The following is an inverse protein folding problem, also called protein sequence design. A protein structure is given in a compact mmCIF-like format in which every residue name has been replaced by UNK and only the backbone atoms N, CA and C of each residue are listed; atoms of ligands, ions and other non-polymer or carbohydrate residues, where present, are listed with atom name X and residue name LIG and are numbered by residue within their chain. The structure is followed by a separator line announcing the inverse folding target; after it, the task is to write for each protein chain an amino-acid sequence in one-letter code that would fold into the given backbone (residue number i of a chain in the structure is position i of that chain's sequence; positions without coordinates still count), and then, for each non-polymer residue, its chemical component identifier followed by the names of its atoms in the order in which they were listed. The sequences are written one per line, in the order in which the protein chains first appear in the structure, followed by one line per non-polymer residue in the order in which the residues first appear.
data_IF_161817454032
#
_entry.id   IF_161817454032
#
_cell.length_a   1.000
_cell.length_b   1.000
_cell.length_c   1.000
_cell.angle_alpha   90.00
_cell.angle_beta   90.00
_cell.angle_gamma   90.00
#
_symmetry.space_group_name_H-M   'P 1'
#
loop_
_entity.id
_entity.type
_entity.pdbx_description
1 polymer ?
#
# COMPACT_ATOMS: atom_id res chain seq x y z
N UNK A 1 -62.44 -37.56 -23.12
CA UNK A 1 -61.57 -36.08 -23.14
C UNK A 1 -60.71 -35.89 -22.25
N UNK A 2 -59.59 -35.86 -22.57
CA UNK A 2 -58.59 -35.95 -22.17
C UNK A 2 -57.25 -35.15 -22.03
N UNK A 3 -57.70 -33.91 -20.88
CA UNK A 3 -56.49 -32.98 -21.42
C UNK A 3 -55.10 -33.44 -20.62
N UNK A 4 -54.05 -33.28 -21.79
CA UNK A 4 -52.58 -33.60 -21.46
C UNK A 4 -52.19 -32.05 -20.52
N UNK A 5 -51.88 -32.44 -19.72
CA UNK A 5 -51.18 -30.79 -18.88
C UNK A 5 -49.89 -31.02 -19.45
N UNK A 6 -48.85 -30.27 -20.36
CA UNK A 6 -47.66 -30.42 -20.47
C UNK A 6 -47.10 -29.50 -19.59
N UNK A 7 -46.30 -30.21 -18.61
CA UNK A 7 -44.93 -29.31 -17.75
C UNK A 7 -43.85 -28.84 -18.55
N UNK A 8 -44.01 -27.49 -19.11
CA UNK A 8 -42.37 -27.04 -19.45
C UNK A 8 -41.67 -26.86 -18.12
N UNK A 9 -40.55 -27.39 -18.30
CA UNK A 9 -39.43 -27.38 -17.24
C UNK A 9 -38.61 -26.16 -17.71
N UNK A 10 -38.47 -25.26 -16.89
CA UNK A 10 -37.89 -24.15 -17.10
C UNK A 10 -36.23 -24.00 -16.53
N UNK A 11 -35.24 -24.80 -17.21
CA UNK A 11 -34.08 -24.47 -16.92
C UNK A 11 -33.53 -23.32 -16.51
N UNK A 12 -33.47 -22.72 -15.91
CA UNK A 12 -32.82 -21.53 -15.29
C UNK A 12 -31.18 -21.34 -15.45
N UNK A 13 -30.33 -21.35 -16.46
CA UNK A 13 -29.18 -20.98 -16.74
C UNK A 13 -28.76 -20.15 -15.81
N UNK A 14 -28.01 -20.55 -15.08
CA UNK A 14 -27.24 -19.37 -13.96
C UNK A 14 -26.30 -19.41 -14.77
N UNK A 15 -26.31 -17.71 -15.25
CA UNK A 15 -25.02 -16.66 -15.72
C UNK A 15 -23.55 -16.57 -14.89
N UNK A 16 -22.88 -17.65 -15.64
CA UNK A 16 -21.64 -17.74 -14.73
C UNK A 16 -21.30 -15.88 -14.98
N UNK A 17 -21.02 -15.43 -14.06
CA UNK A 17 -20.64 -14.27 -14.01
C UNK A 17 -18.96 -14.53 -14.05
N UNK A 18 -18.49 -13.78 -15.05
CA UNK A 18 -17.24 -13.80 -15.46
C UNK A 18 -16.79 -11.99 -14.65
N UNK A 19 -15.97 -12.90 -13.62
CA UNK A 19 -15.36 -11.42 -13.14
C UNK A 19 -13.94 -11.09 -13.68
N UNK A 20 -14.40 -10.05 -14.33
CA UNK A 20 -13.40 -9.41 -15.27
C UNK A 20 -12.46 -8.69 -14.71
N UNK A 21 -10.88 -9.76 -15.23
CA UNK A 21 -9.99 -9.84 -14.00
C UNK A 21 -9.51 -8.53 -14.69
N UNK A 22 -9.10 -7.60 -13.23
CA UNK A 22 -8.74 -6.11 -13.11
C UNK A 22 -7.29 -6.29 -13.88
N UNK A 23 -7.17 -5.54 -14.86
CA UNK A 23 -5.74 -5.47 -15.34
C UNK A 23 -5.36 -3.86 -14.68
N UNK A 24 -4.08 -4.29 -14.06
CA UNK A 24 -3.09 -2.46 -13.83
C UNK A 24 -2.35 -2.15 -15.00
N UNK A 25 -2.25 -1.08 -14.98
CA UNK A 25 -1.21 -0.71 -15.98
C UNK A 25 0.08 -0.97 -15.76
N UNK A 26 1.02 -1.22 -16.99
CA UNK A 26 2.42 -1.43 -16.98
C UNK A 26 3.60 -1.46 -15.51
N UNK A 27 2.57 -0.04 -15.35
CA UNK A 27 3.93 0.79 -13.99
C UNK A 27 2.78 0.70 -13.36
N UNK A 28 2.29 0.32 -12.12
CA UNK A 28 1.29 0.55 -11.30
C UNK A 28 1.44 0.68 -9.87
N UNK A 29 0.80 1.79 -9.00
CA UNK A 29 1.43 2.48 -7.84
C UNK A 29 1.88 0.97 -6.84
N UNK A 30 2.74 1.21 -6.17
CA UNK A 30 2.59 0.17 -5.21
C UNK A 30 0.60 -0.40 -4.26
N UNK A 31 0.29 1.09 -4.16
CA UNK A 31 -1.03 1.28 -3.42
C UNK A 31 -1.91 0.16 -4.45
N UNK A 32 -1.99 -0.04 -6.12
CA UNK A 32 -2.60 -0.22 -6.43
C UNK A 32 -2.44 -1.78 -6.47
N UNK A 33 -1.46 -2.50 -6.54
CA UNK A 33 -1.27 -3.55 -6.22
C UNK A 33 -1.07 -4.17 -5.32
N UNK A 34 -1.14 -3.72 -3.94
CA UNK A 34 -1.79 -4.08 -2.88
C UNK A 34 -3.31 -3.90 -2.16
N UNK A 35 -4.01 -3.22 -3.37
CA UNK A 35 -5.58 -2.64 -3.27
C UNK A 35 -5.85 -4.02 -4.03
N UNK A 36 -5.70 -4.43 -4.83
CA UNK A 36 -5.73 -5.53 -5.81
C UNK A 36 -5.80 -6.88 -5.09
N UNK A 37 -4.67 -7.04 -4.47
CA UNK A 37 -4.44 -8.17 -3.62
C UNK A 37 -4.82 -8.43 -2.68
N UNK A 38 -5.74 -7.36 -2.15
CA UNK A 38 -6.70 -7.18 -0.66
C UNK A 38 -7.83 -7.45 -1.21
N UNK A 39 -8.35 -7.64 -2.78
CA UNK A 39 -9.72 -7.70 -3.12
C UNK A 39 -9.85 -9.31 -3.59
N UNK A 40 -8.74 -10.07 -3.54
CA UNK A 40 -8.53 -11.29 -3.91
C UNK A 40 -8.92 -12.36 -2.43
N UNK A 41 -9.85 -12.99 -3.22
CA UNK A 41 -10.73 -14.19 -2.09
C UNK A 41 -9.85 -15.24 -1.46
N UNK A 42 -8.82 -15.50 -2.42
CA UNK A 42 -8.24 -16.93 -2.55
C UNK A 42 -6.77 -16.39 -1.90
N UNK A 43 -6.00 -17.02 -1.08
CA UNK A 43 -4.62 -17.46 -0.96
C UNK A 43 -3.43 -17.33 -2.57
N UNK A 44 -4.36 -18.29 -3.06
CA UNK A 44 -3.46 -18.44 -4.49
C UNK A 44 -3.61 -17.42 -5.40
N UNK A 45 -4.63 -16.59 -5.09
CA UNK A 45 -4.56 -15.45 -6.57
C UNK A 45 -4.17 -14.26 -5.77
N UNK A 46 -4.40 -14.19 -4.45
CA UNK A 46 -3.36 -13.26 -3.42
C UNK A 46 -1.89 -13.28 -4.18
N UNK A 47 -1.46 -14.67 -4.38
CA UNK A 47 0.05 -15.01 -4.64
C UNK A 47 0.32 -15.00 -6.41
N UNK A 48 -0.69 -14.87 -7.02
CA UNK A 48 -0.75 -15.32 -8.56
C UNK A 48 -0.36 -13.26 -8.87
N UNK A 49 -1.10 -12.20 -8.10
CA UNK A 49 -1.13 -11.21 -8.18
C UNK A 49 0.15 -10.27 -7.74
N UNK A 50 0.52 -10.96 -6.65
CA UNK A 50 1.25 -10.57 -6.35
C UNK A 50 3.25 -10.75 -7.31
N UNK A 51 3.11 -12.00 -7.40
CA UNK A 51 4.10 -12.58 -8.60
C UNK A 51 4.06 -11.32 -10.21
N UNK A 52 2.90 -11.34 -10.30
CA UNK A 52 2.70 -10.63 -11.94
C UNK A 52 2.60 -8.54 -11.75
N UNK A 53 2.44 -8.31 -10.62
CA UNK A 53 3.04 -7.01 -10.23
C UNK A 53 4.32 -7.31 -9.57
N UNK A 54 5.08 -8.32 -9.59
CA UNK A 54 6.69 -8.01 -8.10
C UNK A 54 7.96 -7.24 -8.94
N UNK A 55 7.79 -6.69 -8.10
CA UNK A 55 8.82 -4.97 -8.23
C UNK A 55 9.69 -4.55 -7.03
N UNK A 56 10.91 -4.65 -7.38
CA UNK A 56 11.80 -4.32 -6.45
C UNK A 56 11.54 -3.42 -4.56
N UNK A 57 10.83 -2.50 -5.41
CA UNK A 57 9.70 -1.54 -4.54
C UNK A 57 8.37 -2.67 -3.82
N UNK A 58 7.98 -2.76 -4.83
CA UNK A 58 6.93 -3.54 -3.71
C UNK A 58 7.04 -4.49 -2.29
N UNK A 59 8.86 -5.10 -3.03
CA UNK A 59 9.48 -6.34 -1.77
C UNK A 59 9.80 -5.46 -0.85
N UNK A 60 10.46 -4.07 -1.44
CA UNK A 60 11.22 -3.57 -0.19
C UNK A 60 9.89 -3.03 0.90
N UNK A 61 8.78 -2.52 0.76
CA UNK A 61 7.90 -2.48 0.99
C UNK A 61 7.62 -3.54 2.18
N UNK A 62 7.27 -4.55 1.86
CA UNK A 62 6.83 -6.13 2.12
C UNK A 62 7.94 -6.70 3.13
N UNK A 63 9.20 -6.23 3.23
CA UNK A 63 10.11 -6.64 3.69
C UNK A 63 10.18 -5.78 4.90
N UNK A 64 9.95 -4.56 4.65
CA UNK A 64 9.98 -3.56 5.62
C UNK A 64 9.16 -3.57 6.77
N UNK A 65 7.49 -4.22 6.70
CA UNK A 65 6.75 -4.59 7.42
C UNK A 65 6.87 -5.75 8.12
N UNK A 66 7.43 -6.55 7.32
CA UNK A 66 7.28 -8.44 7.96
C UNK A 66 7.98 -9.24 8.16
N UNK A 67 9.59 -8.01 8.11
CA UNK A 67 10.99 -8.77 8.47
C UNK A 67 11.07 -8.09 9.85
N UNK A 68 10.97 -8.90 10.88
CA UNK A 68 11.26 -8.26 12.27
C UNK A 68 12.32 -7.91 13.11
N UNK A 69 14.09 -8.59 12.15
CA UNK A 69 14.97 -8.27 12.03
C UNK A 69 15.00 -6.29 11.57
N UNK A 70 14.15 -6.24 10.39
CA UNK A 70 14.02 -4.55 10.24
C UNK A 70 13.31 -3.68 11.10
N UNK A 71 14.17 -2.59 12.18
CA UNK A 71 14.22 -2.02 13.03
C UNK A 71 13.53 -0.22 12.75
N UNK A 72 12.44 0.25 12.45
CA UNK A 72 12.33 1.45 12.60
C UNK A 72 13.31 2.49 13.28
N UNK A 73 13.64 3.24 12.60
CA UNK A 73 14.33 4.52 13.59
C UNK A 73 13.65 5.70 13.49
N UNK A 74 12.68 5.59 12.78
CA UNK A 74 11.31 6.93 13.13
C UNK A 74 10.69 6.86 14.24
N UNK A 75 10.19 7.94 14.69
CA UNK A 75 9.21 7.81 15.76
C UNK A 75 8.23 7.09 15.69
N UNK A 76 7.41 5.99 16.44
CA UNK A 76 6.17 5.61 16.37
C UNK A 76 5.08 6.38 16.11
N UNK A 77 3.60 6.11 15.67
CA UNK A 77 2.95 6.75 15.57
C UNK A 77 2.61 7.96 14.42
N UNK A 78 1.87 9.07 14.84
CA UNK A 78 1.46 9.82 13.86
C UNK A 78 2.82 10.42 13.26
N UNK A 79 2.54 10.77 12.42
CA UNK A 79 3.76 11.71 11.62
C UNK A 79 3.56 13.72 11.74
N UNK A 80 4.26 14.52 12.17
CA UNK A 80 4.18 15.52 12.40
C UNK A 80 4.79 16.46 10.78
N UNK A 81 3.85 17.59 10.69
CA UNK A 81 4.20 18.56 9.81
C UNK A 81 6.22 19.07 10.10
N UNK A 82 6.62 19.02 9.14
CA UNK A 82 8.28 19.59 8.78
C UNK A 82 7.98 21.27 9.36
N UNK A 83 8.26 21.82 10.09
CA UNK A 83 8.25 22.51 11.27
C UNK A 83 8.01 24.32 10.77
N UNK A 84 7.80 24.54 9.84
CA UNK A 84 8.10 26.19 9.97
C UNK A 84 6.67 26.21 8.69
N UNK A 85 6.25 25.88 8.14
CA UNK A 85 5.26 27.05 6.98
C UNK A 85 3.67 26.39 7.12
N UNK A 86 3.44 25.31 7.98
CA UNK A 86 2.07 24.60 7.89
C UNK A 86 1.13 25.05 9.46
N UNK A 87 1.70 25.20 9.98
CA UNK A 87 1.26 24.37 11.68
C UNK A 87 0.15 25.98 11.60
N UNK A 88 -0.08 26.91 10.96
CA UNK A 88 -1.21 28.10 11.35
C UNK A 88 -2.12 27.35 9.87
N UNK A 89 -2.21 26.66 9.02
CA UNK A 89 -3.28 26.18 8.50
C UNK A 89 -4.03 25.66 8.33
N UNK A 90 -3.34 24.31 9.03
CA UNK A 90 -3.93 23.20 9.60
C UNK A 90 -4.32 22.38 11.07
N UNK A 91 -4.60 22.14 11.29
CA UNK A 91 -5.24 21.49 12.93
C UNK A 91 -4.61 20.11 12.65
N UNK A 92 -3.70 19.61 13.22
CA UNK A 92 -3.45 18.08 13.59
C UNK A 92 -2.21 17.88 12.99
N UNK A 93 -1.57 16.66 12.26
CA UNK A 93 -0.73 16.21 11.95
C UNK A 93 -0.84 15.50 10.35
N UNK A 94 1.04 15.48 10.03
CA UNK A 94 0.59 15.31 7.92
C UNK A 94 -0.19 13.72 8.38
N UNK A 95 -0.05 13.12 9.47
CA UNK A 95 -1.00 11.83 9.15
C UNK A 95 -2.11 12.17 9.13
N UNK A 96 -2.85 13.03 9.95
CA UNK A 96 -4.46 13.34 9.87
C UNK A 96 -4.81 13.94 8.64
N UNK A 97 -3.82 14.72 7.45
CA UNK A 97 -4.04 15.46 7.09
C UNK A 97 -4.07 14.40 5.30
N UNK A 98 -3.13 13.12 5.80
CA UNK A 98 -3.17 12.04 4.51
C UNK A 98 -4.33 11.56 4.66
N UNK A 99 -4.78 10.99 5.81
CA UNK A 99 -6.03 10.16 6.25
C UNK A 99 -7.40 10.99 5.73
N UNK A 100 -7.44 12.02 5.54
CA UNK A 100 -8.62 13.14 5.39
C UNK A 100 -8.51 12.91 4.13
N UNK A 101 -7.68 12.98 3.44
CA UNK A 101 -7.09 12.98 1.25
C UNK A 101 -7.65 11.67 1.57
N UNK A 102 -6.96 10.24 1.25
CA UNK A 102 -7.76 9.38 1.19
C UNK A 102 -9.06 9.06 1.44
N UNK A 103 -9.80 9.80 2.63
CA UNK A 103 -10.90 9.27 2.43
C UNK A 103 -12.09 10.23 1.65
N UNK A 104 -11.36 11.36 0.98
CA UNK A 104 -12.41 12.29 -0.01
C UNK A 104 -11.92 11.31 -1.15
N UNK A 105 -10.59 10.78 -1.34
CA UNK A 105 -10.88 10.03 -2.44
C UNK A 105 -11.86 8.65 -2.40
N UNK A 106 -12.12 8.30 -1.81
CA UNK A 106 -12.65 7.45 -1.48
C UNK A 106 -14.19 7.83 -1.71
N UNK A 107 -14.38 9.22 -0.88
CA UNK A 107 -15.94 9.37 -1.09
C UNK A 107 -16.51 10.16 -2.49
N UNK A 108 -15.45 10.46 -2.70
CA UNK A 108 -15.62 10.96 -4.33
C UNK A 108 -15.44 9.81 -5.73
N UNK A 109 -14.99 8.72 -5.64
CA UNK A 109 -14.10 8.10 -6.18
C UNK A 109 -12.99 8.74 -7.33
N UNK A 110 -12.57 9.68 -6.50
CA UNK A 110 -11.63 10.00 -7.43
C UNK A 110 -9.70 10.22 -6.96
N UNK A 111 -8.97 9.28 -7.77
CA UNK A 111 -7.88 8.73 -7.44
C UNK A 111 -6.72 9.36 -8.42
N UNK A 112 -7.12 10.62 -8.25
CA UNK A 112 -5.88 11.62 -9.13
C UNK A 112 -5.02 11.77 -8.19
N UNK A 113 -4.28 12.28 -8.89
CA UNK A 113 -2.94 12.55 -7.98
C UNK A 113 -3.88 14.17 -7.53
N UNK A 114 -2.94 13.96 -6.01
CA UNK A 114 -3.93 15.42 -4.96
C UNK A 114 -3.70 16.67 -5.88
N UNK A 115 -3.89 17.33 -5.22
CA UNK A 115 -4.37 18.97 -5.49
C UNK A 115 -3.28 20.22 -5.24
N UNK A 116 -2.35 19.67 -4.34
CA UNK A 116 -0.79 20.19 -4.08
C UNK A 116 0.07 19.88 -4.76
N UNK A 117 0.82 21.32 -4.96
CA UNK A 117 1.59 21.27 -6.20
C UNK A 117 2.66 20.45 -5.80
N UNK A 118 3.15 19.32 -4.53
CA UNK A 118 4.08 18.18 -4.63
C UNK A 118 3.31 17.24 -4.66
N UNK A 119 2.19 16.95 -4.35
CA UNK A 119 1.92 15.51 -4.31
C UNK A 119 1.60 14.91 -5.65
N UNK A 120 2.18 13.41 -5.81
CA UNK A 120 2.29 12.31 -6.75
C UNK A 120 3.92 13.27 -7.71
N UNK A 121 4.65 13.76 -7.10
CA UNK A 121 5.72 14.19 -7.70
C UNK A 121 7.19 13.18 -7.76
N UNK A 122 6.65 12.66 -6.61
CA UNK A 122 7.44 11.12 -6.43
C UNK A 122 7.12 9.57 -6.36
N UNK A 123 7.28 8.73 -6.20
CA UNK A 123 6.95 7.40 -6.23
C UNK A 123 7.50 6.47 -5.43
N UNK A 124 6.95 5.90 -4.73
CA UNK A 124 7.55 4.79 -3.97
C UNK A 124 8.39 3.87 -4.74
N UNK A 125 8.00 3.50 -6.03
CA UNK A 125 9.27 3.08 -6.68
C UNK A 125 10.34 3.93 -7.01
N UNK A 126 10.78 4.85 -6.98
CA UNK A 126 11.54 6.08 -6.92
C UNK A 126 12.15 5.92 -5.80
N UNK A 127 11.48 5.96 -4.40
CA UNK A 127 11.96 6.81 -3.28
C UNK A 127 12.63 5.20 -2.61
N UNK A 128 12.09 3.88 -2.69
CA UNK A 128 12.79 2.68 -2.06
C UNK A 128 14.27 2.44 -2.12
N UNK A 129 14.85 3.00 -3.21
CA UNK A 129 16.34 3.39 -3.02
C UNK A 129 17.17 3.79 -1.51
N UNK A 130 15.92 4.91 -0.97
CA UNK A 130 16.05 5.31 -0.06
C UNK A 130 15.88 5.03 1.52
N UNK A 131 14.78 3.85 1.60
CA UNK A 131 14.85 3.59 2.66
C UNK A 131 14.79 2.93 3.80
N UNK A 132 17.15 2.63 3.40
CA UNK A 132 17.82 2.26 4.10
C UNK A 132 18.37 3.21 4.98
N UNK A 133 17.71 4.25 4.85
CA UNK A 133 17.85 5.56 5.63
C UNK A 133 16.95 5.50 7.19
N UNK A 134 15.61 4.89 7.04
CA UNK A 134 14.86 4.75 8.05
C UNK A 134 14.72 3.36 8.99
N UNK A 135 16.00 3.02 8.80
CA UNK A 135 16.06 1.61 9.42
C UNK A 135 17.49 1.27 9.97
N UNK A 136 17.22 0.84 11.13
CA UNK A 136 18.61 0.55 12.25
C UNK A 136 19.39 -0.23 11.05
N UNK A 137 20.85 0.28 11.24
CA UNK A 137 22.26 -0.66 10.55
C UNK A 137 22.21 0.16 8.92
N UNK A 138 20.79 0.80 8.49
CA UNK A 138 21.52 1.52 7.07
C UNK A 138 22.20 2.68 6.74
N UNK A 139 21.49 3.94 7.90
CA UNK A 139 22.51 5.03 7.90
C UNK A 139 22.50 5.29 9.36
N UNK A 140 23.32 4.80 10.34
CA UNK A 140 23.21 5.20 11.32
C UNK A 140 23.59 6.57 12.40
N UNK A 141 24.54 6.68 11.27
CA UNK A 141 25.26 8.47 11.51
C UNK A 141 24.61 9.55 10.97
N UNK A 142 23.33 9.16 10.70
CA UNK A 142 22.23 10.55 10.03
C UNK A 142 21.48 10.65 11.47
N UNK A 143 21.80 12.10 11.61
CA UNK A 143 21.26 12.74 12.87
C UNK A 143 19.19 12.53 12.95
N UNK A 144 18.27 12.22 14.02
CA UNK A 144 17.09 12.03 14.33
C UNK A 144 16.33 13.14 13.49
N UNK A 145 16.50 14.44 13.37
CA UNK A 145 16.13 15.53 12.75
C UNK A 145 16.07 15.76 11.51
N UNK A 146 16.78 15.34 10.73
CA UNK A 146 17.90 14.97 9.26
C UNK A 146 16.74 13.94 8.74
N UNK A 147 17.12 13.09 9.51
CA UNK A 147 15.95 11.42 9.15
C UNK A 147 14.54 11.99 8.88
N UNK A 148 14.04 12.61 10.38
CA UNK A 148 13.04 12.83 10.44
C UNK A 148 12.15 13.96 8.97
N UNK A 149 13.32 14.84 8.92
CA UNK A 149 12.89 15.72 7.83
C UNK A 149 12.85 15.20 6.14
N UNK A 150 13.56 14.33 6.32
CA UNK A 150 14.13 13.73 4.75
C UNK A 150 12.03 12.71 4.72
N UNK A 151 11.76 11.88 5.69
CA UNK A 151 10.57 10.65 6.14
C UNK A 151 9.67 11.85 5.53
N UNK A 152 9.35 13.05 5.87
CA UNK A 152 8.22 13.96 5.99
C UNK A 152 8.18 14.46 4.33
N UNK A 153 9.49 14.42 3.88
CA UNK A 153 9.87 15.50 2.43
C UNK A 153 9.41 14.36 1.40
N UNK A 154 9.34 12.97 1.19
CA UNK A 154 9.09 11.86 0.96
C UNK A 154 7.71 11.47 0.96
N UNK A 155 7.07 11.38 2.67
CA UNK A 155 5.55 11.69 2.14
C UNK A 155 4.33 12.90 1.24
N UNK A 156 5.14 13.79 2.06
CA UNK A 156 4.66 14.98 1.08
C UNK A 156 4.58 14.99 -0.80
N UNK A 157 5.62 14.49 -1.07
CA UNK A 157 5.74 14.72 -2.62
C UNK A 157 5.26 13.67 -3.36
N UNK A 158 4.76 12.09 -2.26
CA UNK A 158 3.66 10.83 -2.33
C UNK A 158 2.63 11.20 -2.81
N UNK A 159 1.88 10.44 -3.72
CA UNK A 159 0.29 10.06 -4.07
C UNK A 159 -0.41 9.76 -1.97
N UNK A 160 -1.22 10.39 -1.80
CA UNK A 160 -1.85 10.14 -0.17
C UNK A 160 -1.59 8.47 0.26
N UNK A 161 -2.31 7.78 -1.34
CA UNK A 161 -2.20 6.49 -0.83
C UNK A 161 -0.74 5.79 -0.41
N UNK A 162 -0.36 6.10 -1.37
CA UNK A 162 1.55 5.72 -1.34
C UNK A 162 1.81 6.15 0.24
N UNK A 163 1.52 7.52 0.21
CA UNK A 163 2.50 8.16 1.45
C UNK A 163 1.25 7.07 2.79
N UNK A 164 0.26 6.88 2.65
CA UNK A 164 -0.29 5.99 3.87
C UNK A 164 0.46 4.92 4.04
N UNK A 165 0.81 4.46 3.17
CA UNK A 165 1.26 2.85 2.94
C UNK A 165 2.94 3.28 3.54
N UNK A 166 3.60 4.18 3.06
CA UNK A 166 4.94 4.16 4.21
C UNK A 166 4.71 4.28 5.91
N UNK A 167 3.17 5.87 5.55
CA UNK A 167 3.04 5.27 7.63
C UNK A 167 2.79 4.45 8.45
N UNK A 168 2.51 3.39 7.43
CA UNK A 168 1.55 2.10 8.28
C UNK A 168 2.43 1.16 7.96
N UNK A 169 3.80 0.92 7.29
CA UNK A 169 4.99 -0.17 6.87
C UNK A 169 5.67 0.65 8.30
N UNK A 170 6.55 2.21 8.28
CA UNK A 170 7.27 2.42 9.43
C UNK A 170 6.69 1.81 10.52
N UNK A 171 5.34 1.74 11.16
CA UNK A 171 5.36 0.68 12.66
C UNK A 171 4.75 -0.48 12.00
N UNK A 172 5.01 -1.23 11.27
CA UNK A 172 4.67 -2.54 10.78
C UNK A 172 2.80 -2.76 10.70
N UNK A 173 2.51 -2.37 10.25
CA UNK A 173 0.57 -1.98 10.26
C UNK A 173 0.50 -2.00 8.83
N UNK A 174 0.63 -2.46 7.84
CA UNK A 174 0.56 -2.66 6.42
C UNK A 174 -1.01 -3.39 7.05
N UNK A 175 -1.04 -4.68 7.79
CA UNK A 175 -2.11 -5.38 8.05
C UNK A 175 -3.37 -4.83 8.08
N UNK A 176 -3.15 -3.35 8.92
CA UNK A 176 -4.81 -2.89 9.52
C UNK A 176 -5.45 -2.53 8.37
N UNK A 177 -4.67 -1.74 6.90
CA UNK A 177 -5.08 -1.54 5.75
C UNK A 177 -5.21 -2.81 4.73
N UNK A 178 -4.50 -3.29 4.55
CA UNK A 178 -4.27 -4.07 3.17
C UNK A 178 -4.21 -5.97 3.87
N UNK A 179 -5.13 -6.78 2.95
CA UNK A 179 -4.64 -8.35 3.65
C UNK A 179 -4.29 -9.04 2.94
N UNK A 180 -2.99 -8.76 3.47
CA UNK A 180 -1.46 -9.59 3.09
C UNK A 180 -0.85 -10.19 4.14
N UNK A 181 -0.47 -11.13 4.38
CA UNK A 181 0.29 -11.88 5.25
C UNK A 181 1.53 -11.95 4.73
N UNK A 182 2.59 -12.07 5.85
CA UNK A 182 3.95 -12.85 5.54
C UNK A 182 4.35 -14.15 4.86
N UNK A 183 3.39 -15.09 5.39
CA UNK A 183 3.03 -16.13 4.77
C UNK A 183 2.57 -16.06 2.70
N UNK A 184 2.23 -14.90 2.77
CA UNK A 184 1.64 -15.11 1.53
C UNK A 184 2.71 -14.55 0.69
N UNK A 185 3.44 -13.94 1.28
CA UNK A 185 4.92 -13.01 0.91
C UNK A 185 5.69 -13.54 0.67
N UNK A 186 5.56 -15.03 1.69
CA UNK A 186 6.74 -15.72 1.70
C UNK A 186 6.75 -16.65 0.28
N UNK A 187 5.37 -17.21 0.00
CA UNK A 187 5.26 -17.92 -0.76
C UNK A 187 5.04 -17.02 -2.33
N UNK A 188 5.03 -15.94 -2.37
CA UNK A 188 5.05 -14.93 -3.65
C UNK A 188 6.10 -14.67 -4.12
N UNK A 189 7.16 -14.67 -2.85
CA UNK A 189 8.79 -14.26 -3.08
C UNK A 189 9.57 -15.29 -2.36
N UNK A 190 9.67 -16.32 -2.97
CA UNK A 190 10.47 -17.50 -2.00
C UNK A 190 11.76 -17.22 -2.06
N UNK A 191 12.41 -16.10 -2.67
CA UNK A 191 14.11 -15.47 -2.58
C UNK A 191 13.93 -14.78 -1.72
N UNK A 192 13.05 -13.87 -0.74
CA UNK A 192 13.22 -13.27 0.39
C UNK A 192 13.72 -13.60 1.15
N UNK A 193 14.81 -13.73 2.07
CA UNK A 193 15.30 -14.57 2.92
C UNK A 193 15.14 -13.01 4.44
N UNK A 194 14.52 -14.16 5.26
CA UNK A 194 14.27 -13.10 6.24
C UNK A 194 14.85 -13.30 7.55
N UNK A 195 15.25 -12.08 8.15
CA UNK A 195 15.89 -11.99 9.42
C UNK A 195 17.41 -11.37 8.85
N UNK A 196 18.24 -11.03 9.66
CA UNK A 196 19.58 -11.11 9.65
C UNK A 196 20.02 -9.15 8.98
N UNK A 197 18.99 -8.30 8.79
CA UNK A 197 18.91 -7.09 8.43
C UNK A 197 19.29 -6.05 9.60
N UNK A 198 19.09 -6.04 10.56
CA UNK A 198 19.90 -5.07 11.58
C UNK A 198 21.47 -5.31 11.75
#
# INVERSE_FOLDING_TARGET
LILKTIMTTTTTKKKKTTTATIELPRNPFVFEVLDLVSRQRSKAKKIEVLKKYQDSSLKSVLIWNFDESIVSVLPPGEVPYSGFDDQNVYSGTLTTRIDEEVRKMHETDSFSLGSSDRQGHTTIRRESKNFYRFVKGGQDGLSTVRRETMFINILEGLHPLEAEILILVKDKKLTDKYKITKEIVSEAFPEINWGGRS
#
